data_IF_897584964680
#
_entry.id   IF_897584964680
#
_cell.length_a   1.000
_cell.length_b   1.000
_cell.length_c   1.000
_cell.angle_alpha   90.00
_cell.angle_beta   90.00
_cell.angle_gamma   90.00
#
_symmetry.space_group_name_H-M   'P 1'
#
loop_
_entity.id
_entity.type
_entity.pdbx_description
1 polymer ?
#
# COMPACT_ATOMS: atom_id res chain seq x y z
N UNK A 1 -6.56 7.85 -17.07
CA UNK A 1 -5.52 7.01 -17.16
C UNK A 1 -4.62 6.44 -18.32
N UNK A 2 -3.21 6.27 -18.05
CA UNK A 2 -2.71 5.70 -19.38
C UNK A 2 -2.44 4.18 -19.25
N UNK A 3 -1.93 3.87 -20.57
CA UNK A 3 -2.63 2.64 -20.97
C UNK A 3 -0.88 1.84 -20.56
N UNK A 4 -0.98 0.00 -19.82
CA UNK A 4 0.26 -0.03 -19.28
C UNK A 4 1.79 0.13 -20.78
N UNK A 5 1.30 -0.17 -22.01
CA UNK A 5 1.80 0.18 -23.09
C UNK A 5 2.45 1.85 -23.19
N UNK A 6 1.63 2.56 -22.52
CA UNK A 6 1.91 3.83 -22.50
C UNK A 6 3.01 4.06 -21.42
N UNK A 7 3.09 3.65 -20.60
CA UNK A 7 3.77 3.81 -18.97
C UNK A 7 5.10 3.12 -20.00
N UNK A 8 5.14 1.94 -20.34
CA UNK A 8 6.31 1.33 -21.24
C UNK A 8 7.33 2.13 -21.85
N UNK A 9 6.62 2.98 -22.88
CA UNK A 9 7.13 3.74 -23.71
C UNK A 9 7.58 5.15 -23.07
N UNK A 10 6.79 5.67 -22.33
CA UNK A 10 7.33 6.52 -21.05
C UNK A 10 8.63 6.40 -20.59
N UNK A 11 8.61 5.39 -19.98
CA UNK A 11 9.87 4.62 -19.20
C UNK A 11 10.96 3.56 -20.04
N UNK A 12 11.14 3.18 -21.45
CA UNK A 12 11.64 3.06 -21.72
C UNK A 12 13.35 2.56 -21.39
N UNK A 13 13.27 3.61 -21.30
CA UNK A 13 15.07 3.80 -20.92
C UNK A 13 15.61 3.23 -19.63
N UNK A 14 14.77 2.88 -18.65
CA UNK A 14 14.67 2.09 -17.30
C UNK A 14 14.09 0.70 -17.35
N UNK A 15 13.97 0.00 -18.76
CA UNK A 15 14.18 -1.08 -18.90
C UNK A 15 14.84 -1.72 -18.48
N UNK A 16 14.60 -3.22 -17.53
CA UNK A 16 15.62 -4.01 -16.98
C UNK A 16 16.71 -3.13 -15.65
N UNK A 17 16.31 -2.20 -15.56
CA UNK A 17 16.14 -1.20 -14.41
C UNK A 17 15.51 -1.20 -13.23
N UNK A 18 15.56 -1.72 -11.90
CA UNK A 18 14.79 -1.93 -11.08
C UNK A 18 14.71 -0.46 -9.85
N UNK A 19 15.92 0.39 -10.35
CA UNK A 19 16.11 1.11 -9.10
C UNK A 19 16.76 0.75 -8.33
N UNK A 20 16.53 1.88 -6.38
CA UNK A 20 16.73 1.14 -5.59
C UNK A 20 16.02 1.03 -4.55
N UNK A 21 16.76 -0.43 -3.70
CA UNK A 21 16.11 -0.86 -2.62
C UNK A 21 15.49 -0.03 -1.24
N UNK A 22 14.21 -0.58 -1.54
CA UNK A 22 13.46 0.45 0.12
C UNK A 22 12.69 -0.82 1.08
N UNK A 23 11.41 -0.31 2.00
CA UNK A 23 10.68 -1.25 2.27
C UNK A 23 9.07 -0.93 2.03
N UNK A 24 8.62 -1.70 1.97
CA UNK A 24 6.58 -1.46 2.03
C UNK A 24 6.10 -2.49 3.25
N UNK A 25 5.63 -1.24 3.72
CA UNK A 25 5.08 -2.44 5.07
C UNK A 25 5.70 -3.46 6.06
N UNK A 26 6.81 -2.48 6.66
CA UNK A 26 8.09 -3.42 6.72
C UNK A 26 8.73 -4.31 6.22
N UNK A 27 8.56 -4.89 5.19
CA UNK A 27 9.33 -5.92 4.15
C UNK A 27 10.07 -5.33 3.20
N UNK A 28 10.67 -6.08 3.10
CA UNK A 28 12.42 -5.51 2.45
C UNK A 28 12.98 -7.16 1.35
N UNK A 29 13.58 -6.71 0.37
CA UNK A 29 13.59 -5.29 -0.48
C UNK A 29 12.71 -5.38 -1.94
N UNK A 30 11.90 -4.01 -1.29
CA UNK A 30 11.25 -3.41 -2.20
C UNK A 30 11.66 -2.82 -3.13
N UNK A 31 11.55 -2.81 -4.81
CA UNK A 31 12.53 -1.80 -5.69
C UNK A 31 11.40 -0.99 -6.32
N UNK A 32 12.12 -0.04 -6.46
CA UNK A 32 11.72 1.23 -7.37
C UNK A 32 12.67 2.49 -7.93
N UNK A 33 12.45 2.58 -8.78
CA UNK A 33 13.02 3.54 -9.38
C UNK A 33 13.13 5.27 -8.73
N UNK A 34 11.79 5.39 -8.00
CA UNK A 34 11.84 6.61 -6.64
C UNK A 34 11.56 5.91 -5.19
N UNK A 35 12.02 5.90 -4.26
CA UNK A 35 11.39 5.18 -3.59
C UNK A 35 10.72 6.10 -2.61
N UNK A 36 10.42 7.28 -2.77
CA UNK A 36 8.80 7.76 -2.48
C UNK A 36 8.11 7.42 -2.91
N UNK A 37 7.51 6.96 -4.12
CA UNK A 37 6.43 6.52 -4.83
C UNK A 37 5.92 5.49 -3.53
N UNK A 38 6.99 4.50 -3.35
CA UNK A 38 6.56 3.04 -2.69
C UNK A 38 6.06 3.73 -1.04
N UNK A 39 6.97 4.56 -0.70
CA UNK A 39 6.21 5.14 0.96
C UNK A 39 5.14 6.42 0.09
N UNK A 40 4.85 6.88 -0.70
CA UNK A 40 3.52 7.82 -0.99
C UNK A 40 2.42 6.12 -0.93
N UNK A 41 2.43 5.35 -1.65
CA UNK A 41 1.26 4.65 -2.12
C UNK A 41 1.63 3.61 -0.76
N UNK A 42 2.39 3.29 0.30
CA UNK A 42 2.29 2.83 2.02
C UNK A 42 1.31 3.43 2.19
N UNK A 43 1.63 5.07 2.51
CA UNK A 43 1.08 6.19 3.40
C UNK A 43 -0.27 5.94 2.85
N UNK A 44 -0.74 6.40 1.53
CA UNK A 44 -2.14 5.81 1.22
C UNK A 44 -3.19 4.83 1.73
N UNK A 45 -2.05 3.89 1.50
CA UNK A 45 -2.85 2.29 1.59
C UNK A 45 -3.54 2.71 3.34
N UNK A 46 -2.45 2.69 4.67
CA UNK A 46 -2.85 3.07 5.70
C UNK A 46 -3.66 4.15 5.72
N UNK A 47 -3.91 5.71 5.22
CA UNK A 47 -4.76 6.46 5.34
C UNK A 47 -6.38 5.69 5.07
N UNK A 48 -5.76 4.83 3.94
CA UNK A 48 -7.39 3.95 3.53
C UNK A 48 -8.25 3.11 4.26
N UNK A 49 -7.37 3.37 5.86
CA UNK A 49 -7.70 1.78 6.52
C UNK A 49 -7.16 0.52 5.96
N UNK A 50 -6.44 0.28 5.11
CA UNK A 50 -5.78 -0.75 4.82
C UNK A 50 -4.61 -1.06 5.52
N UNK A 51 -4.77 -2.83 6.44
CA UNK A 51 -4.03 -2.68 7.54
C UNK A 51 -3.39 -4.59 6.58
N UNK A 52 -1.91 -4.74 6.65
CA UNK A 52 -0.87 -5.04 6.06
C UNK A 52 -1.01 -6.70 6.79
N UNK A 53 -0.97 -7.48 5.81
CA UNK A 53 -1.40 -8.92 6.98
C UNK A 53 -0.29 -9.26 7.27
N UNK A 54 0.50 -10.15 8.52
CA UNK A 54 1.60 -10.95 9.14
C UNK A 54 2.02 -11.82 7.75
N UNK A 55 3.34 -11.79 7.23
CA UNK A 55 3.63 -12.74 6.33
C UNK A 55 3.03 -12.54 4.73
N UNK A 56 2.16 -11.40 4.67
CA UNK A 56 2.03 -11.24 3.41
C UNK A 56 3.13 -10.64 1.90
N UNK A 57 3.44 -11.16 1.17
CA UNK A 57 4.27 -10.95 0.04
C UNK A 57 4.06 -9.70 -0.69
N UNK A 58 5.39 -8.66 -1.02
CA UNK A 58 5.60 -7.80 -1.52
C UNK A 58 6.17 -7.76 -2.91
N UNK A 59 5.81 -8.11 -4.30
CA UNK A 59 6.44 -8.64 -5.02
C UNK A 59 6.72 -6.82 -5.91
N UNK A 60 8.22 -6.67 -6.45
CA UNK A 60 8.47 -5.38 -6.63
C UNK A 60 9.46 -5.51 -8.03
N UNK A 61 9.91 -6.87 -7.98
CA UNK A 61 11.18 -7.04 -9.45
C UNK A 61 10.44 -8.29 -9.81
N UNK A 62 11.30 -8.08 -11.16
CA UNK A 62 11.07 -9.40 -11.81
C UNK A 62 12.12 -9.37 -12.78
N UNK A 63 13.04 -10.48 -12.55
CA UNK A 63 14.14 -11.24 -13.47
C UNK A 63 14.14 -11.13 -15.00
N UNK A 64 14.81 -9.53 -15.73
CA UNK A 64 15.19 -9.62 -16.76
C UNK A 64 16.14 -10.66 -17.66
N UNK A 65 15.69 -11.58 -18.75
CA UNK A 65 14.85 -10.83 -19.56
C UNK A 65 13.39 -11.55 -19.50
N UNK A 66 13.11 -11.95 -18.35
CA UNK A 66 11.82 -12.66 -18.09
C UNK A 66 10.62 -12.00 -18.74
N UNK A 67 9.54 -11.79 -19.54
CA UNK A 67 8.70 -10.80 -19.60
C UNK A 67 7.34 -11.46 -19.46
N UNK A 68 6.53 -10.77 -19.92
CA UNK A 68 4.83 -11.68 -18.67
C UNK A 68 4.57 -12.60 -19.84
N UNK A 69 3.85 -13.45 -19.07
CA UNK A 69 3.34 -14.93 -19.96
C UNK A 69 4.25 -15.69 -20.35
N UNK A 70 5.37 -15.90 -19.81
CA UNK A 70 6.71 -16.32 -20.09
C UNK A 70 7.36 -16.02 -21.03
N UNK A 71 6.82 -14.80 -21.59
CA UNK A 71 8.03 -14.11 -22.72
C UNK A 71 9.25 -13.52 -22.71
N UNK A 72 10.04 -13.12 -23.55
CA UNK A 72 11.44 -12.49 -23.34
C UNK A 72 10.75 -11.27 -23.34
N UNK A 73 10.99 -10.42 -22.34
CA UNK A 73 11.09 -8.39 -22.50
C UNK A 73 12.35 -8.18 -23.36
N UNK A 74 11.18 -7.57 -24.39
CA UNK A 74 11.81 -7.48 -25.80
C UNK A 74 12.41 -5.60 -25.60
N UNK A 75 13.62 -5.35 -26.47
CA UNK A 75 14.39 -4.43 -26.78
C UNK A 75 13.39 -3.01 -26.42
N UNK A 76 12.14 -3.38 -27.38
CA UNK A 76 11.12 -2.24 -27.38
C UNK A 76 10.24 -2.01 -26.89
N UNK A 77 10.54 -2.87 -25.46
CA UNK A 77 9.61 -3.08 -24.13
C UNK A 77 8.31 -3.69 -24.04
N UNK A 78 8.10 -4.70 -25.19
CA UNK A 78 7.05 -5.28 -25.49
C UNK A 78 7.39 -6.36 -24.71
N UNK A 79 6.05 -7.17 -24.45
CA UNK A 79 6.08 -8.08 -23.56
C UNK A 79 7.06 -8.03 -21.81
N UNK A 80 7.44 -6.96 -21.69
CA UNK A 80 7.95 -6.82 -20.31
C UNK A 80 6.89 -5.95 -19.39
N UNK A 81 6.74 -6.88 -18.20
CA UNK A 81 6.62 -6.16 -17.00
C UNK A 81 6.70 -4.85 -16.84
N UNK A 82 5.73 -4.43 -15.83
CA UNK A 82 6.23 -3.44 -15.17
C UNK A 82 7.25 -2.67 -13.80
N UNK A 83 7.05 -4.79 -13.75
CA UNK A 83 8.24 -4.92 -12.40
C UNK A 83 9.50 -5.15 -12.66
N UNK A 84 9.67 -5.24 -14.41
CA UNK A 84 11.04 -4.99 -14.85
C UNK A 84 11.54 -3.76 -14.79
N UNK A 85 10.84 -2.59 -14.70
CA UNK A 85 10.78 -1.16 -14.65
C UNK A 85 11.30 -0.57 -13.27
N UNK A 86 10.96 -1.43 -12.02
CA UNK A 86 10.72 -0.86 -10.76
C UNK A 86 9.72 0.21 -10.82
N UNK A 87 8.52 -0.07 -11.27
CA UNK A 87 7.06 0.67 -11.77
C UNK A 87 5.84 -0.16 -11.61
N UNK A 88 6.31 -1.09 -10.77
CA UNK A 88 4.97 -1.58 -10.01
C UNK A 88 5.56 -2.61 -9.04
N UNK A 89 4.19 -2.95 -8.58
CA UNK A 89 4.04 -3.63 -6.42
C UNK A 89 3.26 -4.15 -7.04
N UNK A 90 3.05 -5.88 -6.27
CA UNK A 90 2.06 -6.87 -6.42
C UNK A 90 2.36 -6.57 -4.93
N UNK A 91 0.80 -6.06 -4.52
CA UNK A 91 0.57 -5.88 -2.28
C UNK A 91 0.10 -7.01 -1.87
N UNK A 92 1.11 -7.93 -1.39
CA UNK A 92 -0.11 -9.11 -0.50
C UNK A 92 -0.59 -10.08 -1.89
N UNK A 93 0.08 -10.59 -2.64
CA UNK A 93 -0.58 -11.63 -3.95
C UNK A 93 -1.20 -12.22 -2.72
N UNK A 94 -0.45 -13.07 -1.71
CA UNK A 94 -1.89 -14.53 -1.13
C UNK A 94 -2.82 -14.21 -0.37
N UNK A 95 -3.28 -12.33 -0.50
CA UNK A 95 -4.79 -12.13 0.03
C UNK A 95 -5.07 -11.35 -1.08
N UNK A 96 -4.70 -10.50 -1.86
CA UNK A 96 -4.94 -9.89 -3.24
C UNK A 96 -4.75 -10.67 -4.47
N UNK A 97 -5.68 -12.07 -4.77
CA UNK A 97 -4.92 -12.64 -5.59
C UNK A 97 -5.52 -12.24 -7.44
N UNK A 98 -4.45 -12.42 -8.20
CA UNK A 98 -4.95 -12.39 -9.42
C UNK A 98 -5.61 -13.32 -9.78
N UNK A 99 -7.06 -12.95 -10.77
CA UNK A 99 -8.19 -13.54 -10.83
C UNK A 99 -8.58 -13.40 -12.42
N UNK A 100 -9.81 -14.15 -12.67
CA UNK A 100 -10.36 -14.26 -14.32
C UNK A 100 -10.92 -12.54 -14.02
N UNK A 101 -10.62 -11.67 -14.78
CA UNK A 101 -11.18 -10.19 -15.29
C UNK A 101 -12.85 -10.54 -15.09
N UNK A 102 -12.95 -9.41 -14.02
CA UNK A 102 -14.68 -8.99 -14.32
C UNK A 102 -15.10 -8.73 -15.43
N UNK A 103 -16.24 -9.19 -15.63
CA UNK A 103 -16.91 -8.56 -17.47
C UNK A 103 -18.30 -7.67 -16.86
N UNK A 104 -18.24 -7.32 -15.96
CA UNK A 104 -19.31 -6.57 -15.50
C UNK A 104 -19.16 -5.93 -13.91
N UNK A 105 -19.46 -4.53 -13.53
CA UNK A 105 -19.44 -3.90 -12.61
C UNK A 105 -20.08 -5.00 -11.41
N UNK A 106 -21.21 -5.35 -11.76
CA UNK A 106 -22.25 -6.15 -10.76
C UNK A 106 -21.11 -7.39 -10.60
N UNK A 107 -20.09 -8.09 -11.08
CA UNK A 107 -19.08 -9.28 -10.56
C UNK A 107 -18.24 -8.94 -10.38
N UNK A 108 -17.78 -7.45 -10.30
CA UNK A 108 -16.62 -7.02 -9.71
C UNK A 108 -17.13 -6.39 -8.13
N UNK A 109 -18.62 -6.17 -8.12
CA UNK A 109 -18.96 -6.04 -6.59
C UNK A 109 -19.07 -7.64 -5.71
N UNK A 110 -19.70 -8.22 -6.63
CA UNK A 110 -19.38 -9.93 -6.13
C UNK A 110 -18.22 -10.33 -5.77
N UNK A 111 -16.58 -9.65 -6.42
CA UNK A 111 -15.87 -10.77 -5.78
C UNK A 111 -15.10 -9.32 -4.49
N UNK A 112 -15.98 -8.31 -4.23
CA UNK A 112 -15.42 -7.32 -3.40
C UNK A 112 -16.57 -8.15 -2.02
N UNK A 113 -17.48 -8.56 -2.29
CA UNK A 113 -18.48 -8.89 -1.19
C UNK A 113 -18.02 -10.59 -1.07
N UNK A 114 -17.33 -11.09 -1.80
CA UNK A 114 -17.10 -12.41 -1.30
C UNK A 114 -15.51 -12.39 -1.20
N UNK A 115 -15.00 -11.39 -0.59
CA UNK A 115 -13.48 -10.94 0.56
C UNK A 115 -12.48 -11.74 -0.24
N UNK A 116 -12.53 -11.81 -1.45
CA UNK A 116 -11.85 -12.30 -2.71
C UNK A 116 -10.08 -11.16 -2.42
N UNK A 117 -10.48 -10.19 -2.22
CA UNK A 117 -9.32 -9.25 -1.84
C UNK A 117 -9.32 -8.52 -0.66
N UNK A 118 -8.29 -7.82 0.23
CA UNK A 118 -8.76 -7.11 1.37
C UNK A 118 -8.79 -5.75 0.73
N UNK A 119 -8.73 -5.04 -0.78
CA UNK A 119 -9.29 -4.23 -1.06
C UNK A 119 -10.74 -3.92 -0.77
N UNK A 120 -11.20 -2.71 -0.14
CA UNK A 120 -12.55 -2.73 -0.68
C UNK A 120 -12.52 -0.99 -1.74
N UNK A 121 -13.46 -1.05 -2.08
CA UNK A 121 -13.83 0.64 -3.56
C UNK A 121 -13.10 1.59 -2.95
N UNK A 122 -13.68 1.51 -1.61
CA UNK A 122 -12.91 3.20 -0.50
C UNK A 122 -11.60 3.61 -0.60
N UNK A 123 -10.91 2.21 -0.43
CA UNK A 123 -9.63 1.63 -0.21
C UNK A 123 -8.99 2.13 -1.38
N UNK A 124 -9.62 1.35 -2.73
CA UNK A 124 -8.75 1.81 -4.00
C UNK A 124 -8.85 3.23 -4.62
N UNK A 125 -10.01 3.79 -4.28
CA UNK A 125 -10.59 5.14 -4.69
C UNK A 125 -9.53 6.41 -3.50
N UNK A 126 -9.43 6.00 -3.04
CA UNK A 126 -8.45 6.67 -2.15
C UNK A 126 -7.03 6.65 -2.76
N UNK A 127 -6.66 5.39 -2.92
CA UNK A 127 -5.24 5.26 -3.35
C UNK A 127 -4.99 5.84 -5.00
N UNK A 128 -6.37 5.77 -5.38
CA UNK A 128 -6.23 6.21 -6.61
C UNK A 128 -6.41 8.20 -6.67
N UNK A 129 -6.80 8.79 -5.77
CA UNK A 129 -6.41 9.94 -5.84
C UNK A 129 -5.47 10.91 -5.35
N UNK A 130 -4.70 9.94 -4.82
CA UNK A 130 -2.97 10.29 -5.25
C UNK A 130 -3.08 11.00 -6.12
N UNK A 131 -2.33 11.92 -6.12
CA UNK A 131 -1.81 12.70 -7.84
C UNK A 131 -0.31 13.40 -7.75
N UNK A 132 0.09 12.93 -8.66
CA UNK A 132 2.07 13.98 -8.83
C UNK A 132 1.20 15.46 -8.50
N UNK A 133 2.59 16.21 -8.83
CA UNK A 133 2.88 17.79 -8.59
C UNK A 133 1.95 18.32 -9.73
N UNK A 134 2.05 17.68 -10.55
CA UNK A 134 0.97 18.32 -12.06
C UNK A 134 -0.69 18.04 -12.02
N UNK A 135 -0.90 17.96 -11.17
CA UNK A 135 -2.17 17.03 -10.50
C UNK A 135 -2.68 15.96 -11.33
N UNK A 136 -1.82 15.11 -12.05
CA UNK A 136 -2.43 13.74 -12.48
C UNK A 136 -2.43 12.59 -11.69
N UNK A 137 -3.13 11.82 -11.79
CA UNK A 137 -3.49 10.75 -10.85
C UNK A 137 -2.06 9.47 -10.97
N UNK A 138 -1.33 9.26 -9.69
CA UNK A 138 -0.19 9.18 -9.87
C UNK A 138 -0.01 7.28 -9.66
N UNK A 139 -0.92 6.47 -8.95
CA UNK A 139 -0.87 5.24 -9.31
C UNK A 139 -2.17 4.65 -10.11
N UNK A 140 -2.43 4.04 -10.76
CA UNK A 140 -2.87 2.78 -10.81
C UNK A 140 -3.54 1.69 -10.93
N UNK A 141 -4.73 1.05 -10.71
CA UNK A 141 -4.87 -0.36 -9.90
C UNK A 141 -5.31 -1.47 -11.19
N UNK A 142 -4.88 -2.41 -11.66
CA UNK A 142 -5.41 -3.58 -12.41
C UNK A 142 -6.09 -4.23 -11.86
N UNK A 143 -6.80 -4.24 -10.52
CA UNK A 143 -8.17 -5.22 -10.17
C UNK A 143 -9.05 -4.96 -11.34
N UNK A 144 -9.45 -3.50 -11.18
CA UNK A 144 -10.93 -3.89 -12.24
C UNK A 144 -10.42 -3.86 -13.73
N UNK A 145 -9.37 -3.73 -13.78
CA UNK A 145 -8.99 -4.08 -15.72
C UNK A 145 -8.45 -5.28 -15.90
N UNK A 146 -8.06 -5.94 -14.92
CA UNK A 146 -7.45 -6.71 -15.38
C UNK A 146 -8.06 -8.59 -14.37
N UNK A 147 -8.05 -8.40 -13.42
CA UNK A 147 -8.62 -8.84 -12.23
C UNK A 147 -7.19 -8.35 -11.15
N UNK A 148 -6.46 -8.03 -11.66
CA UNK A 148 -5.32 -8.43 -11.16
C UNK A 148 -5.20 -7.43 -9.67
N UNK A 149 -5.89 -8.00 -8.85
CA UNK A 149 -6.09 -7.34 -7.67
C UNK A 149 -4.95 -6.73 -6.49
N UNK A 150 -3.60 -7.30 -6.77
CA UNK A 150 -2.42 -7.54 -6.09
C UNK A 150 -1.91 -5.98 -6.02
N UNK A 151 -1.56 -5.31 -8.20
CA UNK A 151 -1.06 -5.13 -8.91
C UNK A 151 -1.83 -3.44 -8.75
N UNK A 152 0.22 -2.63 -8.11
CA UNK A 152 -0.34 -1.40 -8.34
C UNK A 152 1.00 -0.91 -9.39
N UNK A 153 0.87 -0.10 -9.98
CA UNK A 153 1.99 0.73 -10.76
C UNK A 153 1.82 2.26 -10.91
N UNK A 154 2.78 3.00 -11.32
CA UNK A 154 3.52 3.86 -12.00
C UNK A 154 2.26 4.33 -12.84
N UNK A 155 1.77 5.54 -13.06
CA UNK A 155 0.98 6.14 -14.10
C UNK A 155 0.67 7.37 -14.45
N UNK A 156 2.54 7.85 -14.20
CA UNK A 156 3.03 8.98 -14.96
C UNK A 156 4.60 8.96 -16.05
N UNK A 157 4.69 9.96 -16.89
CA UNK A 157 6.01 9.78 -17.10
C UNK A 157 7.16 10.57 -16.06
N UNK A 158 8.18 10.24 -17.03
CA UNK A 158 9.58 10.44 -15.66
C UNK A 158 9.85 11.79 -15.40
N UNK A 159 9.70 12.68 -16.29
CA UNK A 159 9.24 14.19 -16.08
C UNK A 159 8.38 14.74 -14.93
N UNK A 160 7.45 13.90 -14.72
CA UNK A 160 6.35 14.40 -13.99
C UNK A 160 6.28 13.44 -12.98
N UNK A 161 7.28 12.65 -12.29
CA UNK A 161 6.83 11.69 -10.99
C UNK A 161 6.44 11.92 -10.25
N UNK A 162 6.95 13.12 -9.67
CA UNK A 162 6.62 13.61 -8.42
C UNK A 162 5.66 13.82 -7.50
N UNK A 163 5.70 13.24 -6.49
CA UNK A 163 4.69 13.03 -5.32
C UNK A 163 3.95 14.38 -5.15
N UNK A 164 2.51 14.58 -5.16
CA UNK A 164 2.21 15.92 -4.21
C UNK A 164 1.49 15.20 -2.83
N UNK A 165 2.16 15.24 -2.14
CA UNK A 165 2.15 14.78 -0.73
C UNK A 165 0.90 15.31 0.06
N UNK A 166 0.36 16.81 -0.58
CA UNK A 166 -0.82 16.73 -0.05
C UNK A 166 -2.27 15.86 -0.76
N UNK A 167 -1.87 15.17 -1.26
CA UNK A 167 -3.29 14.13 -2.01
C UNK A 167 -2.54 12.81 -1.49
N UNK A 168 -1.41 12.51 -0.69
CA UNK A 168 -1.67 11.08 -0.18
C UNK A 168 -2.54 11.34 1.51
N UNK A 169 -3.06 12.30 1.54
CA UNK A 169 -3.54 12.75 2.62
C UNK A 169 -2.63 12.84 3.78
N UNK A 170 -3.34 13.49 4.86
CA UNK A 170 -3.23 13.49 6.29
C UNK A 170 -3.12 12.35 6.90
N UNK A 171 -2.15 11.93 7.63
CA UNK A 171 -2.27 10.57 9.08
C UNK A 171 -3.32 11.28 9.99
N UNK A 172 -3.79 12.57 9.76
CA UNK A 172 -5.00 12.85 10.92
C UNK A 172 -6.41 12.13 10.49
N UNK A 173 -6.12 10.87 10.37
CA UNK A 173 -7.40 9.71 10.86
C UNK A 173 -7.87 9.75 11.67
N UNK A 174 -9.19 10.32 11.65
CA UNK A 174 -10.48 10.35 13.02
C UNK A 174 -10.26 8.57 12.33
N UNK A 175 -9.53 7.95 13.01
CA UNK A 175 -9.70 6.63 13.14
C UNK A 175 -10.38 6.76 14.92
N UNK A 176 -11.67 5.64 14.87
CA UNK A 176 -11.62 5.34 16.05
C UNK A 176 -10.90 4.17 16.11
N UNK A 177 -10.22 4.59 17.11
CA UNK A 177 -9.04 3.77 17.77
C UNK A 177 -9.59 2.51 17.74
N UNK A 178 -11.09 2.64 18.52
CA UNK A 178 -11.51 1.04 18.49
C UNK A 178 -11.09 -0.11 17.33
N UNK A 179 -11.08 -0.02 16.46
CA UNK A 179 -10.57 -0.68 15.09
C UNK A 179 -9.25 -0.98 14.72
N UNK A 180 -8.36 -0.66 15.43
CA UNK A 180 -6.66 -0.87 14.91
C UNK A 180 -5.99 -1.87 16.17
N UNK A 181 -6.75 -1.98 17.19
CA UNK A 181 -5.85 -2.51 18.21
C UNK A 181 -6.95 -3.51 19.15
N UNK A 182 -6.70 -4.64 18.84
CA UNK A 182 -7.75 -5.82 19.76
C UNK A 182 -7.29 -5.47 21.19
N UNK A 183 -7.95 -5.82 21.86
CA UNK A 183 -8.25 -5.77 23.46
C UNK A 183 -6.95 -6.54 24.47
N UNK A 184 -6.36 -7.64 23.46
CA UNK A 184 -5.58 -7.97 23.99
C UNK A 184 -3.99 -7.42 23.79
N UNK A 185 -4.06 -6.63 23.21
CA UNK A 185 -3.17 -6.01 22.94
C UNK A 185 -2.90 -4.59 23.32
N UNK A 186 -4.47 -3.84 23.63
CA UNK A 186 -4.17 -2.91 24.88
C UNK A 186 -3.91 -3.02 26.01
N UNK A 187 -4.62 -4.43 26.54
CA UNK A 187 -4.08 -4.64 27.81
C UNK A 187 -3.00 -5.20 27.42
N UNK A 188 -1.92 -5.65 27.30
CA UNK A 188 -0.72 -6.17 27.10
C UNK A 188 0.54 -4.52 26.94
N UNK A 189 -0.19 -3.44 26.49
CA UNK A 189 0.59 -2.24 26.66
C UNK A 189 0.13 -1.43 27.68
N UNK A 190 -0.96 -2.07 28.99
CA UNK A 190 -1.41 -1.60 30.03
C UNK A 190 -0.31 -2.21 31.09
N UNK A 191 -0.49 -3.39 30.79
CA UNK A 191 0.13 -4.70 31.94
C UNK A 191 2.13 -3.90 32.19
N UNK A 192 2.53 -3.48 30.74
CA UNK A 192 3.47 -3.55 30.58
C UNK A 192 4.09 -2.18 30.88
N UNK A 193 3.21 -1.00 31.22
CA UNK A 193 3.35 0.10 31.99
C UNK A 193 3.66 1.28 31.31
N UNK A 194 3.41 0.88 29.91
CA UNK A 194 3.39 2.13 29.34
C UNK A 194 2.25 2.98 28.91
N UNK A 195 1.01 2.83 29.67
CA UNK A 195 0.04 3.86 29.67
C UNK A 195 -0.82 3.87 31.11
N UNK A 196 -0.86 4.58 31.47
CA UNK A 196 -1.51 5.00 32.75
C UNK A 196 -2.83 4.81 33.08
N UNK A 197 -3.76 3.60 33.86
CA UNK A 197 -5.43 3.85 33.72
C UNK A 197 -5.45 3.07 34.16
N UNK A 198 -7.32 2.20 34.38
CA UNK A 198 -7.33 0.82 35.02
C UNK A 198 -8.02 0.34 33.63
N UNK A 199 -7.62 -0.96 33.20
CA UNK A 199 -7.52 -1.94 32.23
C UNK A 199 -9.11 -2.70 32.09
N UNK A 200 -9.98 -2.74 33.39
CA UNK A 200 -11.07 -3.05 33.45
C UNK A 200 -12.01 -2.15 33.03
N UNK A 201 -11.30 -0.76 32.39
CA UNK A 201 -12.81 0.11 31.78
C UNK A 201 -12.29 0.13 30.21
N UNK A 202 -12.54 -0.62 29.54
CA UNK A 202 -12.69 -1.12 28.45
C UNK A 202 -14.00 0.02 27.54
N UNK A 203 -13.48 0.80 26.40
CA UNK A 203 -13.84 2.85 26.22
C UNK A 203 -15.54 2.88 26.44
N UNK A 204 -16.07 2.85 27.37
CA UNK A 204 -16.46 4.25 27.22
C UNK A 204 -15.95 5.59 27.94
N UNK A 205 -15.09 5.28 26.80
CA UNK A 205 -14.14 6.71 27.18
C UNK A 205 -13.39 7.25 28.39
N UNK A 206 -12.83 6.77 29.60
CA UNK A 206 -12.48 7.66 30.68
C UNK A 206 -10.89 6.74 31.46
N UNK A 207 -10.20 7.17 31.58
CA UNK A 207 -9.02 7.32 32.33
C UNK A 207 -9.26 8.22 34.09
N UNK A 208 -8.42 8.19 34.86
CA UNK A 208 -9.29 8.89 35.85
C UNK A 208 -9.07 10.60 36.29
N UNK A 209 -8.63 10.95 35.30
CA UNK A 209 -7.99 12.75 34.82
C UNK A 209 -8.82 12.84 33.53
N UNK A 210 -9.62 11.98 32.94
CA UNK A 210 -9.96 12.39 31.52
C UNK A 210 -9.68 11.46 30.12
N UNK A 211 -10.08 12.26 29.11
CA UNK A 211 -9.50 11.43 28.22
C UNK A 211 -8.10 11.67 27.82
N UNK A 212 -7.81 10.52 27.48
CA UNK A 212 -6.25 10.72 26.82
C UNK A 212 -5.97 11.59 25.48
N UNK A 213 -5.17 12.87 25.90
CA UNK A 213 -4.63 14.00 24.53
C UNK A 213 -4.45 13.12 23.71
N UNK A 214 -4.87 13.28 21.83
CA UNK A 214 -4.14 13.34 20.97
C UNK A 214 -2.29 12.95 20.96
N UNK A 215 -1.53 13.73 21.60
CA UNK A 215 -0.69 13.40 21.41
C UNK A 215 0.22 12.47 22.31
N UNK A 216 -0.42 12.06 23.23
CA UNK A 216 -0.11 10.70 24.07
C UNK A 216 -0.41 9.54 23.44
N UNK A 217 -1.83 9.52 22.78
CA UNK A 217 -2.15 8.37 21.61
C UNK A 217 -0.70 8.64 20.61
N UNK A 218 -1.16 9.41 20.00
CA UNK A 218 0.68 9.54 18.83
C UNK A 218 1.95 8.82 19.47
N UNK A 219 2.54 9.15 20.54
CA UNK A 219 2.74 8.75 21.09
C UNK A 219 3.46 7.72 20.94
N UNK A 220 2.65 6.99 21.92
CA UNK A 220 2.34 5.59 22.20
C UNK A 220 2.36 4.30 20.82
N UNK A 221 1.32 4.86 19.95
CA UNK A 221 1.89 4.87 18.20
C UNK A 221 3.57 4.44 17.81
N UNK A 222 4.06 5.16 18.05
CA UNK A 222 5.49 5.81 17.51
C UNK A 222 6.12 5.35 18.02
N UNK A 223 6.47 4.52 19.70
CA UNK A 223 6.63 3.76 19.84
C UNK A 223 6.57 2.26 19.89
N UNK A 224 5.41 2.17 19.59
CA UNK A 224 4.63 0.47 18.89
C UNK A 224 5.13 -0.22 17.63
N UNK A 225 5.22 0.96 16.99
CA UNK A 225 5.97 1.29 15.28
C UNK A 225 7.35 0.94 15.08
N UNK A 226 7.86 1.58 16.58
CA UNK A 226 9.45 1.97 16.41
C UNK A 226 9.94 0.07 16.99
N UNK A 227 9.04 -0.51 18.38
CA UNK A 227 9.46 -1.46 18.90
C UNK A 227 9.26 -2.72 17.45
N UNK A 228 8.37 -2.41 16.86
CA UNK A 228 7.93 -3.49 15.75
C UNK A 228 8.96 -3.52 14.63
N UNK A 229 9.40 -2.32 14.45
CA UNK A 229 10.31 -2.09 13.32
C UNK A 229 11.96 -2.83 14.14
N UNK A 230 12.24 -2.74 15.32
CA UNK A 230 13.57 -3.19 15.95
C UNK A 230 13.17 -4.61 16.26
N UNK A 231 12.20 -5.22 16.85
CA UNK A 231 11.92 -6.68 16.63
C UNK A 231 12.38 -7.13 15.52
N UNK A 232 12.29 -6.84 14.19
CA UNK A 232 12.56 -7.28 12.38
C UNK A 232 13.71 -7.07 12.29
N UNK A 233 14.64 -6.70 13.19
CA UNK A 233 16.08 -6.79 12.87
C UNK A 233 17.32 -7.56 13.34
#
# INVERSE_FOLDING_TARGET
MATTNQVRDWWHLYRCSYGSPTNMFGRSPVYAQNTEWVRALEQAHFNAGYFPTEGGYIGSKRNCPNGIGGKTCQENGNDCSLHNYGLAWDVEYNFNPHIKQATSESQLWDLFNEGVTKYNPDIVDRILAVKNTHGEQMFSWLGYSLGDFMHWQINVPPERQDVDWSTVGDSEMDMQWSDIVDDATWAKAYEDGFIEGNPAVMPQYYFADGPATEDEKKNAYNHIMREQMERTK
#
